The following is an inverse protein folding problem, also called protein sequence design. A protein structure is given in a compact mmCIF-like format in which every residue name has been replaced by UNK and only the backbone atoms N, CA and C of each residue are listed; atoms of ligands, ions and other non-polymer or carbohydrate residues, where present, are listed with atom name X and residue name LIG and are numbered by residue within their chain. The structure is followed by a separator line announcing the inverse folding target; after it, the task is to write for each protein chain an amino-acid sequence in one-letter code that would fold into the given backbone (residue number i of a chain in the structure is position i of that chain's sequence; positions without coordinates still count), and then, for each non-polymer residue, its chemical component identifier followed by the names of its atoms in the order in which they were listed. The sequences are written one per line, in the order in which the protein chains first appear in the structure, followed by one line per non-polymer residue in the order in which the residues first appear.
data_IF_171572557439
#
_entry.id   IF_171572557439
#
_cell.length_a   1.000
_cell.length_b   1.000
_cell.length_c   1.000
_cell.angle_alpha   90.00
_cell.angle_beta   90.00
_cell.angle_gamma   90.00
#
_symmetry.space_group_name_H-M   'P 1'
#
loop_
_entity.id
_entity.type
_entity.pdbx_description
1 polymer ?
#
# COMPACT_ATOMS: atom_id res chain seq x y z
N UNK A 1 -26.14 99.96 -33.50
CA UNK A 1 -26.33 98.98 -33.16
C UNK A 1 -26.05 98.08 -33.97
N UNK A 2 -24.80 97.38 -33.44
CA UNK A 2 -23.92 96.49 -34.27
C UNK A 2 -24.16 95.07 -32.99
N UNK A 3 -24.62 93.91 -32.75
CA UNK A 3 -24.45 92.81 -32.61
C UNK A 3 -23.65 91.76 -32.76
N UNK A 4 -22.24 91.80 -32.41
CA UNK A 4 -21.27 91.08 -32.40
C UNK A 4 -21.43 89.07 -32.08
N UNK A 5 -21.56 88.44 -32.89
CA UNK A 5 -21.95 87.35 -32.13
C UNK A 5 -20.51 86.31 -32.54
N UNK A 6 -20.16 85.72 -30.84
CA UNK A 6 -19.14 84.77 -30.84
C UNK A 6 -18.90 83.70 -31.06
N UNK A 7 -18.70 83.38 -32.16
CA UNK A 7 -18.50 81.55 -32.44
C UNK A 7 -17.74 81.20 -31.33
N UNK A 8 -18.31 79.48 -30.46
CA UNK A 8 -16.90 78.96 -29.96
C UNK A 8 -16.47 77.82 -30.50
N UNK A 9 -15.57 77.31 -30.85
CA UNK A 9 -15.34 76.30 -31.52
C UNK A 9 -14.86 75.26 -30.40
N UNK A 10 -15.41 74.50 -30.06
CA UNK A 10 -14.94 73.47 -29.25
C UNK A 10 -14.64 72.30 -29.51
N UNK A 11 -12.62 72.09 -29.27
CA UNK A 11 -12.22 71.37 -29.55
C UNK A 11 -12.53 69.94 -28.93
N UNK A 12 -12.84 68.94 -29.52
CA UNK A 12 -13.20 67.65 -29.38
C UNK A 12 -11.91 66.90 -28.77
N UNK A 13 -11.35 66.73 -27.45
CA UNK A 13 -10.51 65.79 -27.00
C UNK A 13 -10.99 64.50 -26.59
N UNK A 14 -9.81 63.63 -28.26
CA UNK A 14 -10.82 62.08 -27.90
C UNK A 14 -9.46 61.50 -26.87
N UNK A 15 -9.70 61.08 -25.91
CA UNK A 15 -8.63 60.87 -24.96
C UNK A 15 -8.70 58.58 -25.22
N UNK A 16 -7.94 58.68 -25.78
CA UNK A 16 -7.88 56.68 -26.11
C UNK A 16 -7.05 56.70 -24.73
N UNK A 17 -7.98 56.00 -23.88
CA UNK A 17 -7.93 54.92 -22.70
C UNK A 17 -7.77 53.81 -23.17
N UNK A 18 -5.89 53.51 -23.22
CA UNK A 18 -5.61 52.13 -23.47
C UNK A 18 -5.93 51.37 -22.50
N UNK A 19 -7.01 50.10 -22.31
CA UNK A 19 -7.54 49.31 -21.55
C UNK A 19 -5.75 48.09 -21.51
N UNK A 20 -4.97 48.26 -20.89
CA UNK A 20 -3.72 47.15 -20.43
C UNK A 20 -4.35 45.98 -19.69
N UNK A 21 -4.93 44.59 -20.70
CA UNK A 21 -5.45 43.60 -20.13
C UNK A 21 -4.19 43.25 -19.53
N UNK A 22 -3.93 43.15 -18.16
CA UNK A 22 -2.65 42.29 -17.85
C UNK A 22 -3.10 40.85 -17.95
N UNK A 23 -3.15 39.92 -18.61
CA UNK A 23 -3.10 38.50 -18.78
C UNK A 23 -2.06 38.26 -17.79
N UNK A 24 -2.46 37.79 -16.57
CA UNK A 24 -2.45 36.91 -15.93
C UNK A 24 -1.80 35.29 -16.02
N UNK A 25 -0.30 35.15 -16.75
CA UNK A 25 -0.04 34.22 -17.05
C UNK A 25 0.10 33.31 -15.55
N UNK A 26 -0.67 32.59 -15.42
CA UNK A 26 -1.22 31.24 -14.15
C UNK A 26 0.37 30.25 -15.17
N UNK A 27 1.34 30.28 -14.27
CA UNK A 27 2.40 29.62 -14.67
C UNK A 27 1.92 28.18 -13.57
N UNK A 28 1.19 26.83 -14.33
CA UNK A 28 1.00 25.97 -14.03
C UNK A 28 2.23 25.05 -13.74
N UNK A 29 2.70 25.09 -12.29
CA UNK A 29 4.30 24.20 -12.11
C UNK A 29 3.79 22.92 -13.22
N UNK A 30 4.92 22.76 -13.89
CA UNK A 30 5.13 21.57 -14.55
C UNK A 30 5.21 20.04 -13.58
N UNK A 31 4.56 19.17 -13.77
CA UNK A 31 4.87 18.39 -13.28
C UNK A 31 6.75 18.08 -13.25
N UNK A 32 6.90 17.83 -11.77
CA UNK A 32 8.70 16.85 -11.73
C UNK A 32 8.98 16.10 -12.87
N UNK A 33 7.88 14.70 -13.33
CA UNK A 33 8.16 14.19 -13.95
C UNK A 33 8.10 14.65 -16.01
N UNK A 34 7.77 15.55 -15.79
CA UNK A 34 7.71 15.89 -17.29
C UNK A 34 9.06 16.36 -17.74
N UNK A 35 8.72 15.31 -19.28
CA UNK A 35 10.13 15.54 -19.84
C UNK A 35 10.66 14.02 -19.81
N UNK A 36 10.48 13.01 -19.00
CA UNK A 36 10.94 11.98 -18.74
C UNK A 36 11.06 11.66 -20.37
N UNK A 37 11.99 10.58 -20.44
CA UNK A 37 11.52 9.67 -21.93
C UNK A 37 11.84 7.99 -21.54
N UNK A 38 12.13 7.35 -22.56
CA UNK A 38 11.78 5.78 -22.43
C UNK A 38 12.93 5.58 -21.85
N UNK A 39 14.00 5.99 -22.40
CA UNK A 39 15.34 5.86 -21.29
C UNK A 39 15.56 6.20 -19.60
N UNK A 40 14.19 6.99 -19.65
CA UNK A 40 14.69 7.49 -18.45
C UNK A 40 13.66 6.18 -17.53
N UNK A 41 12.62 5.58 -18.41
CA UNK A 41 11.99 4.73 -17.84
C UNK A 41 12.71 3.92 -17.37
N UNK A 42 13.25 3.36 -18.76
CA UNK A 42 13.91 2.19 -18.46
C UNK A 42 15.00 2.12 -16.88
N UNK A 43 15.50 3.63 -16.70
CA UNK A 43 16.52 3.22 -15.84
C UNK A 43 15.78 3.24 -14.74
N UNK A 44 14.77 4.17 -14.44
CA UNK A 44 13.91 4.12 -13.55
C UNK A 44 13.63 2.69 -13.30
N UNK A 45 13.13 1.89 -13.87
CA UNK A 45 12.45 0.21 -13.98
C UNK A 45 14.01 -0.47 -13.05
N UNK A 46 15.44 -0.05 -13.48
CA UNK A 46 16.42 -0.53 -13.24
C UNK A 46 16.93 -0.55 -11.55
N UNK A 47 16.04 0.98 -11.21
CA UNK A 47 16.42 1.51 -9.87
C UNK A 47 15.15 0.92 -9.06
N UNK A 48 14.34 0.72 -9.53
CA UNK A 48 13.18 0.36 -8.93
C UNK A 48 13.10 -1.47 -8.68
N UNK A 49 14.22 -1.80 -9.06
CA UNK A 49 14.30 -3.58 -9.21
C UNK A 49 15.37 -3.40 -7.97
N UNK A 50 16.26 -2.49 -7.79
CA UNK A 50 17.26 -2.74 -6.91
C UNK A 50 16.78 -1.91 -5.45
N UNK A 51 15.79 -0.79 -5.67
CA UNK A 51 15.46 -0.34 -4.55
C UNK A 51 14.27 -0.82 -3.94
N UNK A 52 13.05 -1.30 -4.42
CA UNK A 52 11.93 -1.36 -3.73
C UNK A 52 11.19 -2.45 -4.65
N UNK A 53 11.71 -3.54 -5.66
CA UNK A 53 11.05 -4.80 -5.83
C UNK A 53 11.06 -5.85 -4.29
N UNK A 54 12.05 -5.91 -3.68
CA UNK A 54 12.40 -6.85 -2.57
C UNK A 54 10.77 -6.40 -2.12
N UNK A 55 10.03 -5.20 -1.60
CA UNK A 55 8.66 -5.01 -1.05
C UNK A 55 7.83 -4.96 -2.30
N UNK A 56 7.80 -4.70 -3.59
CA UNK A 56 6.51 -4.10 -4.05
C UNK A 56 6.48 -5.12 -4.93
N UNK A 57 7.48 -6.58 -5.56
CA UNK A 57 7.85 -7.08 -6.22
C UNK A 57 8.39 -6.67 -7.84
N UNK A 58 8.83 -7.70 -8.21
CA UNK A 58 9.92 -7.27 -9.40
C UNK A 58 9.16 -6.60 -10.81
N UNK A 59 7.97 -6.12 -10.67
CA UNK A 59 6.51 -5.99 -11.46
C UNK A 59 6.29 -5.12 -10.60
N UNK A 60 6.01 -4.50 -9.64
CA UNK A 60 5.44 -3.50 -8.92
C UNK A 60 4.04 -4.41 -8.50
N UNK A 61 3.58 -5.40 -8.84
CA UNK A 61 2.29 -5.79 -7.94
C UNK A 61 2.25 -6.51 -7.01
N UNK A 62 2.88 -5.71 -5.93
CA UNK A 62 3.10 -5.85 -4.62
C UNK A 62 3.55 -7.23 -4.01
N UNK A 63 3.95 -7.50 -2.83
CA UNK A 63 4.39 -7.91 -1.58
C UNK A 63 4.52 -7.99 -0.48
N UNK A 64 5.59 -7.40 0.63
CA UNK A 64 5.18 -7.06 1.66
C UNK A 64 4.47 -5.66 1.26
N UNK A 65 5.43 -4.92 0.38
CA UNK A 65 4.77 -3.54 0.14
C UNK A 65 3.80 -3.77 -0.91
N UNK A 66 2.60 -2.44 -1.35
CA UNK A 66 1.73 -2.41 -1.41
C UNK A 66 1.68 -2.81 -3.22
N UNK A 67 0.53 -3.04 -4.17
CA UNK A 67 0.52 -3.29 -5.54
C UNK A 67 0.37 -1.47 -5.44
N UNK A 68 1.47 -1.57 -6.42
CA UNK A 68 1.74 -0.01 -7.04
C UNK A 68 1.27 -0.12 -8.93
N UNK A 69 0.48 -1.33 -9.84
CA UNK A 69 -0.32 -1.14 -10.33
C UNK A 69 -1.33 -0.93 -10.91
N UNK A 70 -1.45 0.63 -10.02
CA UNK A 70 -2.88 1.33 -10.02
C UNK A 70 -2.84 2.54 -10.29
N UNK A 71 -4.06 2.76 -11.13
CA UNK A 71 -4.02 4.43 -11.41
C UNK A 71 -3.72 5.31 -10.13
N UNK A 72 -4.45 5.09 -9.25
CA UNK A 72 -3.89 5.78 -7.69
C UNK A 72 -3.54 4.75 -6.38
N UNK A 73 -2.85 5.68 -6.17
CA UNK A 73 -2.13 5.55 -4.74
C UNK A 73 -2.39 6.02 -3.91
N UNK A 74 -2.64 4.86 -2.48
CA UNK A 74 -3.19 6.02 -1.20
C UNK A 74 -2.51 6.91 -0.59
N UNK A 75 -1.31 7.27 -0.61
CA UNK A 75 -0.76 7.96 0.06
C UNK A 75 -0.51 9.29 -1.10
N UNK A 76 -0.49 8.97 -2.34
CA UNK A 76 0.15 9.79 -3.61
C UNK A 76 -0.96 10.86 -3.96
N UNK A 77 -0.93 12.11 -3.71
CA UNK A 77 -1.91 13.25 -4.77
C UNK A 77 -1.51 13.56 -6.06
N UNK A 78 -0.14 13.68 -5.81
CA UNK A 78 0.37 14.48 -7.22
C UNK A 78 2.04 13.59 -7.48
N UNK A 79 2.85 14.45 -8.39
CA UNK A 79 4.09 13.47 -8.36
C UNK A 79 5.08 13.32 -7.77
N UNK A 80 5.13 15.06 -7.37
CA UNK A 80 5.81 15.47 -6.17
C UNK A 80 5.48 14.91 -5.14
N UNK A 81 4.67 14.42 -4.23
CA UNK A 81 4.78 13.76 -3.38
C UNK A 81 5.11 12.35 -3.10
N UNK A 82 4.57 11.87 -4.55
CA UNK A 82 5.34 10.86 -5.18
C UNK A 82 7.09 10.53 -4.94
N UNK A 83 7.32 11.66 -5.15
CA UNK A 83 9.10 11.98 -4.92
C UNK A 83 9.57 11.94 -3.65
N UNK A 84 8.54 13.12 -3.01
CA UNK A 84 8.88 13.11 -1.07
C UNK A 84 8.88 11.69 -0.59
N UNK A 85 7.56 10.78 -1.14
CA UNK A 85 7.37 9.26 -0.27
C UNK A 85 8.62 8.35 -0.77
N UNK A 86 9.24 8.79 -2.07
CA UNK A 86 10.25 7.77 -2.42
C UNK A 86 12.09 8.32 -1.17
N UNK A 87 11.72 9.29 -1.49
CA UNK A 87 12.90 9.80 -0.28
C UNK A 87 12.88 10.05 0.67
N UNK A 88 11.31 9.98 1.70
CA UNK A 88 11.43 10.25 3.40
C UNK A 88 10.51 8.89 3.60
N UNK A 89 10.09 7.85 2.76
CA UNK A 89 9.09 6.91 2.97
C UNK A 89 7.83 7.64 3.36
N UNK A 90 6.87 6.66 4.18
CA UNK A 90 5.60 6.97 4.70
C UNK A 90 5.93 6.30 6.43
N UNK A 91 5.67 7.54 6.95
CA UNK A 91 5.96 7.40 8.52
C UNK A 91 4.62 6.36 9.23
N UNK A 92 4.95 6.07 10.07
CA UNK A 92 4.48 4.89 10.74
C UNK A 92 3.84 3.71 10.24
N UNK A 93 4.31 3.03 8.81
CA UNK A 93 4.59 2.08 7.95
C UNK A 93 6.23 1.66 7.81
N UNK A 94 5.78 0.57 7.15
CA UNK A 94 6.47 -0.03 6.61
C UNK A 94 7.71 -0.21 5.52
N UNK A 95 7.31 1.27 4.71
CA UNK A 95 8.19 1.98 3.33
C UNK A 95 8.93 2.86 3.84
N UNK A 96 10.17 2.38 3.75
CA UNK A 96 11.36 3.13 3.86
C UNK A 96 11.79 4.27 2.88
N UNK A 97 12.19 5.64 3.41
CA UNK A 97 12.77 6.41 2.40
C UNK A 97 14.26 6.06 2.03
N UNK A 98 14.54 6.58 0.72
CA UNK A 98 15.58 6.19 0.03
C UNK A 98 16.18 7.37 -0.65
N UNK A 99 17.81 7.82 -0.68
CA UNK A 99 18.35 9.32 -1.13
C UNK A 99 19.07 8.49 -2.08
N UNK A 100 19.34 7.20 -1.93
CA UNK A 100 20.56 6.79 -2.93
C UNK A 100 20.55 7.05 -4.27
N UNK A 101 19.34 7.21 -4.99
CA UNK A 101 19.55 7.18 -6.55
C UNK A 101 20.06 9.06 -6.93
N UNK A 102 20.07 9.40 -5.68
CA UNK A 102 19.58 11.13 -5.96
C UNK A 102 18.64 11.92 -6.95
N UNK A 103 18.49 12.82 -7.08
CA UNK A 103 17.04 13.59 -7.48
C UNK A 103 16.58 13.41 -8.70
N UNK A 104 17.22 13.04 -9.53
CA UNK A 104 17.47 12.42 -10.91
C UNK A 104 16.93 10.72 -10.74
N UNK A 105 17.52 10.19 -10.16
CA UNK A 105 17.03 8.45 -9.92
C UNK A 105 15.56 8.71 -9.43
N UNK A 106 15.54 9.48 -8.24
CA UNK A 106 14.18 9.43 -7.83
C UNK A 106 12.78 9.90 -8.37
N UNK A 107 13.04 10.63 -9.65
CA UNK A 107 11.89 11.10 -10.47
C UNK A 107 12.12 9.49 -11.81
N UNK A 108 13.41 9.18 -12.32
CA UNK A 108 13.12 8.12 -12.66
C UNK A 108 12.55 7.11 -12.56
N UNK A 109 12.50 6.87 -10.72
CA UNK A 109 11.92 5.33 -9.99
C UNK A 109 9.89 5.87 -10.45
N UNK A 110 9.78 7.24 -10.07
CA UNK A 110 8.69 8.39 -9.66
C UNK A 110 7.88 7.83 -11.57
N UNK A 111 8.35 8.29 -12.18
CA UNK A 111 7.99 7.58 -13.38
C UNK A 111 7.89 6.68 -14.06
N UNK A 112 8.35 5.48 -13.73
CA UNK A 112 8.56 4.31 -13.62
C UNK A 112 7.30 3.57 -13.05
N UNK A 113 7.18 3.82 -11.93
CA UNK A 113 5.57 3.66 -11.11
C UNK A 113 4.47 4.12 -11.48
N UNK A 114 4.76 5.93 -12.13
CA UNK A 114 3.40 5.98 -12.87
C UNK A 114 2.95 4.99 -13.78
N UNK A 115 3.80 4.75 -14.83
CA UNK A 115 3.69 3.96 -15.95
C UNK A 115 3.26 2.46 -15.45
N UNK A 116 3.41 1.86 -14.38
CA UNK A 116 3.15 0.92 -14.04
C UNK A 116 1.19 0.91 -13.40
N UNK A 117 1.12 1.74 -12.99
CA UNK A 117 -0.56 2.79 -12.82
C UNK A 117 -1.05 2.35 -14.09
N UNK A 118 -0.56 2.41 -15.51
CA UNK A 118 -1.38 2.53 -16.84
C UNK A 118 -1.58 1.53 -17.36
N UNK A 119 -1.01 0.16 -16.65
CA UNK A 119 -1.57 -0.81 -17.10
C UNK A 119 -2.41 -1.87 -16.62
N UNK A 120 -2.98 -2.22 -17.88
CA UNK A 120 -4.60 -3.36 -17.52
C UNK A 120 -4.18 -3.90 -15.58
N UNK A 121 -5.48 -3.59 -15.30
CA UNK A 121 -5.39 -4.37 -13.45
C UNK A 121 -5.68 -5.79 -13.65
N UNK A 122 -5.23 -6.42 -13.37
CA UNK A 122 -5.23 -7.65 -13.22
C UNK A 122 -6.72 -8.40 -12.42
N UNK A 123 -7.35 -8.96 -13.55
CA UNK A 123 -8.52 -9.84 -13.07
C UNK A 123 -8.17 -10.81 -12.67
N UNK A 124 -8.65 -11.35 -11.68
CA UNK A 124 -8.50 -12.29 -10.91
C UNK A 124 -9.51 -13.45 -11.61
N UNK A 125 -9.55 -15.19 -11.31
CA UNK A 125 -10.14 -16.05 -12.38
C UNK A 125 -11.11 -16.22 -11.85
N UNK A 126 -11.90 -16.06 -10.38
CA UNK A 126 -12.70 -16.15 -9.87
C UNK A 126 -14.02 -15.13 -9.60
N UNK A 127 -15.02 -16.25 -8.69
CA UNK A 127 -15.91 -15.46 -8.72
C UNK A 127 -15.62 -14.83 -7.25
N UNK A 128 -15.61 -13.49 -6.80
CA UNK A 128 -15.99 -13.10 -5.67
C UNK A 128 -16.74 -13.11 -4.52
N UNK A 129 -17.95 -13.46 -5.53
CA UNK A 129 -19.37 -14.31 -4.17
C UNK A 129 -19.07 -15.32 -3.79
N UNK A 130 -19.13 -16.20 -4.56
CA UNK A 130 -18.38 -17.82 -4.25
C UNK A 130 -17.31 -17.35 -3.14
N UNK A 131 -16.30 -16.85 -3.43
CA UNK A 131 -15.00 -16.80 -2.46
C UNK A 131 -15.32 -16.16 -1.09
N UNK A 132 -16.57 -14.97 -1.01
CA UNK A 132 -16.86 -14.70 -0.10
C UNK A 132 -17.39 -15.93 0.88
N UNK A 133 -18.44 -16.41 0.64
CA UNK A 133 -19.42 -17.98 0.90
C UNK A 133 -18.37 -19.07 1.68
N UNK A 134 -17.05 -19.34 0.47
CA UNK A 134 -15.91 -19.87 1.19
C UNK A 134 -15.19 -19.17 2.31
N UNK A 135 -15.00 -17.58 2.33
CA UNK A 135 -14.02 -16.93 3.25
C UNK A 135 -15.04 -17.30 4.14
N UNK A 136 -16.10 -17.38 4.74
CA UNK A 136 -17.17 -17.43 5.76
C UNK A 136 -17.50 -18.94 6.45
N UNK A 137 -17.12 -19.76 5.33
CA UNK A 137 -17.76 -20.95 5.69
C UNK A 137 -16.50 -22.02 5.84
N UNK A 138 -15.96 -22.79 4.79
CA UNK A 138 -15.46 -23.69 4.22
C UNK A 138 -13.78 -23.65 4.48
N UNK A 139 -13.61 -22.60 4.47
CA UNK A 139 -11.96 -21.55 4.61
C UNK A 139 -12.20 -21.08 6.31
N UNK A 140 -13.09 -21.21 6.82
CA UNK A 140 -13.10 -20.44 7.90
C UNK A 140 -12.29 -19.04 8.36
N UNK A 141 -11.91 -18.79 7.14
CA UNK A 141 -10.54 -17.30 7.26
C UNK A 141 -11.23 -16.17 8.63
N UNK A 142 -12.16 -16.18 8.72
CA UNK A 142 -13.19 -14.96 9.81
C UNK A 142 -12.36 -15.70 11.22
N UNK A 143 -12.41 -16.23 11.10
CA UNK A 143 -11.61 -17.43 13.03
C UNK A 143 -10.39 -16.17 12.73
N UNK A 144 -9.85 -16.19 11.86
CA UNK A 144 -8.08 -15.64 12.17
C UNK A 144 -8.28 -13.90 11.73
N UNK A 145 -9.08 -13.73 10.57
CA UNK A 145 -9.21 -12.43 9.50
C UNK A 145 -10.17 -11.51 10.33
N UNK A 146 -9.75 -9.82 10.15
CA UNK A 146 -11.29 -9.30 9.94
C UNK A 146 -11.30 -8.75 8.74
N UNK A 147 -12.33 -8.78 8.36
CA UNK A 147 -12.95 -7.52 6.84
C UNK A 147 -14.10 -7.01 7.40
N UNK A 148 -13.91 -6.00 7.53
CA UNK A 148 -15.04 -4.57 7.70
C UNK A 148 -15.38 -4.52 9.24
N UNK A 149 -14.48 -4.95 9.81
CA UNK A 149 -14.98 -5.57 11.39
C UNK A 149 -15.30 -6.86 11.72
N UNK A 150 -15.68 -7.40 11.30
CA UNK A 150 -16.22 -8.79 11.33
C UNK A 150 -14.71 -9.75 11.06
N UNK A 151 -14.87 -10.41 12.41
CA UNK A 151 -13.79 -11.49 12.72
C UNK A 151 -12.90 -11.52 14.25
N UNK A 152 -12.06 -12.04 14.19
CA UNK A 152 -11.18 -12.02 15.36
C UNK A 152 -9.31 -11.52 15.53
N UNK A 153 -9.16 -10.69 14.58
CA UNK A 153 -7.83 -10.26 14.52
C UNK A 153 -6.89 -11.16 15.13
N UNK A 154 -6.67 -12.25 14.84
CA UNK A 154 -5.20 -13.19 15.04
C UNK A 154 -4.35 -12.88 14.26
N UNK A 155 -4.76 -13.02 12.51
CA UNK A 155 -4.15 -12.72 11.31
C UNK A 155 -4.09 -11.06 10.66
N UNK A 156 -3.69 -10.92 9.99
CA UNK A 156 -3.91 -9.23 9.48
C UNK A 156 -5.26 -8.77 9.18
N UNK A 157 -5.39 -7.85 9.31
CA UNK A 157 -6.98 -7.35 8.64
C UNK A 157 -6.79 -7.25 7.29
N UNK A 158 -8.41 -7.38 6.73
CA UNK A 158 -8.33 -7.74 5.13
C UNK A 158 -8.91 -6.87 4.54
N UNK A 159 -9.78 -5.58 5.36
CA UNK A 159 -10.69 -4.77 4.78
C UNK A 159 -10.14 -4.32 2.92
N UNK A 160 -9.01 -3.73 3.55
CA UNK A 160 -8.33 -3.36 2.16
C UNK A 160 -7.38 -3.86 1.39
N UNK A 161 -7.49 -5.28 1.80
CA UNK A 161 -6.18 -6.06 1.10
C UNK A 161 -5.77 -6.25 -0.21
N UNK A 162 -7.43 -6.18 -1.30
CA UNK A 162 -7.30 -6.18 -2.57
C UNK A 162 -6.46 -5.14 -2.92
N UNK A 163 -6.51 -3.81 -2.34
CA UNK A 163 -5.55 -1.90 -2.50
C UNK A 163 -4.38 -2.48 -2.15
N UNK A 164 -4.13 -3.43 -1.29
CA UNK A 164 -2.15 -3.23 -0.50
C UNK A 164 -1.96 -4.70 -1.43
N UNK A 165 -2.81 -5.88 -2.08
CA UNK A 165 -1.89 -6.75 -2.40
C UNK A 165 -2.41 -7.15 -3.93
N UNK A 166 -1.43 -8.08 -4.74
CA UNK A 166 -1.86 -8.58 -5.86
C UNK A 166 -2.33 -10.14 -5.90
N UNK A 167 -2.45 -10.11 -7.00
CA UNK A 167 -3.40 -11.88 -7.51
C UNK A 167 -2.16 -12.96 -7.34
N UNK A 168 -0.92 -12.59 -7.47
CA UNK A 168 0.14 -13.71 -6.92
C UNK A 168 0.39 -13.80 -5.23
N UNK A 169 0.59 -12.54 -5.02
CA UNK A 169 0.83 -12.44 -3.26
C UNK A 169 -0.58 -13.24 -2.97
N UNK A 170 -1.62 -13.01 -3.15
CA UNK A 170 -2.80 -13.21 -2.27
C UNK A 170 -2.91 -14.92 -2.74
N UNK A 171 -2.61 -15.67 -3.71
CA UNK A 171 -2.66 -16.89 -3.96
C UNK A 171 -1.19 -17.44 -3.40
N UNK A 172 -0.04 -17.06 -3.09
CA UNK A 172 0.76 -17.51 -2.70
C UNK A 172 0.29 -17.61 -0.78
N UNK A 173 0.17 -16.47 -0.50
CA UNK A 173 -0.13 -16.14 1.14
C UNK A 173 -1.41 -17.64 1.32
N UNK A 174 -2.18 -18.08 0.58
CA UNK A 174 -3.15 -19.42 -0.17
C UNK A 174 -2.40 -20.59 0.48
N UNK A 175 -1.59 -20.67 -0.37
CA UNK A 175 -0.63 -21.90 -0.76
C UNK A 175 0.40 -21.89 -0.27
N UNK A 176 1.60 -21.24 0.42
CA UNK A 176 2.25 -21.14 1.22
C UNK A 176 2.47 -20.43 2.35
N UNK A 177 1.83 -19.74 3.30
CA UNK A 177 1.54 -18.97 3.77
C UNK A 177 2.68 -18.72 4.99
N UNK A 178 3.81 -19.31 5.38
CA UNK A 178 4.43 -18.71 5.70
C UNK A 178 6.02 -18.17 4.92
N UNK A 179 5.86 -18.25 3.90
CA UNK A 179 7.21 -17.94 2.27
C UNK A 179 6.89 -16.54 2.59
N UNK A 180 6.12 -15.67 2.60
CA UNK A 180 6.39 -14.12 2.94
C UNK A 180 5.65 -13.59 3.88
N UNK A 181 6.14 -13.43 5.07
CA UNK A 181 5.63 -13.16 6.10
C UNK A 181 5.66 -11.72 6.41
N UNK A 182 4.38 -10.68 6.71
CA UNK A 182 4.84 -9.17 6.52
C UNK A 182 5.70 -8.97 7.91
N UNK A 183 6.39 -8.24 7.26
CA UNK A 183 7.59 -7.74 8.27
C UNK A 183 7.62 -6.25 8.37
N UNK A 184 7.82 -5.49 9.51
CA UNK A 184 8.32 -4.06 9.78
C UNK A 184 9.92 -3.60 9.91
N UNK A 185 10.12 -3.21 9.37
CA UNK A 185 11.72 -2.78 9.96
C UNK A 185 12.02 -4.09 9.83
N UNK A 186 12.16 -4.88 9.35
CA UNK A 186 12.75 -6.20 9.55
C UNK A 186 12.33 -7.48 10.99
N UNK A 187 11.36 -7.33 11.75
CA UNK A 187 10.64 -7.60 12.27
C UNK A 187 9.40 -7.97 11.92
N UNK A 188 9.21 -9.91 11.93
CA UNK A 188 8.27 -10.64 11.86
C UNK A 188 6.81 -10.10 12.77
N UNK A 189 6.22 -9.22 12.15
CA UNK A 189 4.58 -8.92 12.55
C UNK A 189 3.97 -9.87 13.12
N UNK A 190 3.98 -11.14 12.59
CA UNK A 190 2.80 -12.85 12.61
C UNK A 190 4.29 -13.45 12.80
N UNK A 191 4.92 -13.33 14.07
CA UNK A 191 5.67 -14.25 14.42
C UNK A 191 5.01 -15.41 15.36
N UNK A 192 5.41 -16.24 15.02
CA UNK A 192 4.48 -18.00 15.94
C UNK A 192 5.59 -17.98 16.76
N UNK A 193 5.29 -17.99 17.98
CA UNK A 193 5.75 -18.51 19.15
C UNK A 193 5.10 -19.69 19.81
N UNK A 194 5.76 -20.97 20.50
CA UNK A 194 5.56 -21.93 21.69
C UNK A 194 5.96 -21.80 23.03
N UNK A 195 5.10 -21.31 23.73
CA UNK A 195 5.58 -20.74 24.66
C UNK A 195 5.06 -22.37 26.39
N UNK A 196 6.68 -22.83 27.09
CA UNK A 196 5.89 -24.03 28.01
C UNK A 196 6.30 -22.79 29.00
N UNK A 197 5.23 -22.93 30.25
CA UNK A 197 5.41 -23.01 31.63
C UNK A 197 5.07 -24.10 32.42
N UNK A 198 5.50 -23.99 33.92
CA UNK A 198 5.62 -25.18 34.74
C UNK A 198 4.25 -25.51 34.79
N UNK A 199 2.80 -24.65 34.06
CA UNK A 199 1.80 -24.95 34.52
C UNK A 199 1.06 -25.18 32.87
N UNK A 200 1.73 -24.61 31.81
CA UNK A 200 0.89 -24.03 30.54
C UNK A 200 1.95 -24.56 29.60
N UNK A 201 1.44 -25.10 27.91
CA UNK A 201 1.88 -24.77 26.67
C UNK A 201 1.14 -24.23 26.09
N UNK A 202 1.57 -22.99 25.50
CA UNK A 202 0.56 -22.13 24.79
C UNK A 202 1.19 -21.97 23.41
N UNK A 203 0.33 -21.98 22.31
CA UNK A 203 1.36 -21.88 21.20
C UNK A 203 0.29 -20.23 20.54
N UNK A 204 0.84 -19.56 20.08
CA UNK A 204 0.04 -17.92 19.66
C UNK A 204 1.23 -17.32 18.59
N UNK A 205 0.45 -16.08 18.25
CA UNK A 205 1.22 -14.96 17.73
C UNK A 205 1.86 -13.79 18.64
N UNK A 206 3.24 -13.87 18.60
CA UNK A 206 3.87 -12.82 19.50
C UNK A 206 3.07 -11.52 19.00
N UNK A 207 2.48 -10.54 20.16
CA UNK A 207 2.00 -9.60 20.46
C UNK A 207 3.41 -8.28 20.18
N UNK A 208 3.95 -8.74 21.42
CA UNK A 208 5.21 -7.61 21.88
C UNK A 208 6.25 -8.49 22.78
N UNK A 209 7.12 -7.94 23.11
CA UNK A 209 8.30 -8.68 23.64
C UNK A 209 9.25 -7.37 23.90
N UNK A 210 10.10 -8.07 25.26
CA UNK A 210 11.03 -6.92 25.61
C UNK A 210 12.18 -8.17 26.67
N UNK A 211 13.11 -7.30 27.11
CA UNK A 211 14.05 -8.18 28.06
C UNK A 211 13.26 -8.79 28.68
N UNK A 212 12.13 -8.43 29.20
CA UNK A 212 11.83 -8.82 30.89
C UNK A 212 10.68 -9.91 30.16
N UNK A 213 9.43 -9.56 29.00
CA UNK A 213 8.40 -10.31 29.04
C UNK A 213 8.17 -10.46 28.20
N UNK A 214 6.82 -11.24 27.48
CA UNK A 214 6.43 -11.61 26.26
C UNK A 214 4.94 -11.38 26.42
N UNK A 215 4.44 -10.95 25.46
CA UNK A 215 2.98 -10.96 24.98
C UNK A 215 2.52 -12.06 24.11
N UNK A 216 1.16 -12.52 23.88
CA UNK A 216 1.30 -13.78 22.59
C UNK A 216 -0.76 -13.97 23.10
N UNK A 217 -1.11 -13.75 21.86
CA UNK A 217 -2.38 -14.26 21.48
C UNK A 217 -2.30 -15.50 20.97
N UNK A 218 -3.29 -16.40 21.85
CA UNK A 218 -3.60 -17.66 21.54
C UNK A 218 -4.47 -17.91 20.22
N UNK A 219 -4.78 -19.14 19.70
CA UNK A 219 -5.50 -19.37 18.20
C UNK A 219 -7.28 -18.96 19.00
N UNK A 220 -7.52 -18.52 20.11
CA UNK A 220 -8.84 -18.43 20.69
C UNK A 220 -8.40 -16.79 20.50
N UNK A 221 -7.78 -16.16 20.79
CA UNK A 221 -8.15 -14.71 20.53
C UNK A 221 -7.27 -14.31 22.20
N UNK A 222 -7.11 -14.81 22.64
CA UNK A 222 -7.14 -14.43 24.26
C UNK A 222 -5.36 -14.07 24.10
N UNK A 223 -5.09 -12.62 25.11
CA UNK A 223 -3.81 -12.04 25.39
C UNK A 223 -3.47 -12.56 26.44
N UNK A 224 -1.96 -13.26 26.67
CA UNK A 224 -1.64 -14.24 27.64
C UNK A 224 -0.43 -13.14 27.74
N UNK A 225 0.29 -12.82 28.98
CA UNK A 225 1.24 -11.93 30.01
C UNK A 225 2.27 -12.83 30.35
N UNK A 226 3.49 -13.24 29.89
CA UNK A 226 4.41 -13.80 30.72
C UNK A 226 5.77 -13.02 30.97
N UNK A 227 6.03 -12.97 31.94
CA UNK A 227 7.45 -12.83 32.56
C UNK A 227 8.25 -13.45 32.38
N UNK A 228 9.37 -13.61 31.21
CA UNK A 228 10.64 -14.45 31.02
C UNK A 228 11.33 -15.28 31.93
N UNK A 229 11.35 -14.80 33.56
CA UNK A 229 11.96 -15.68 34.03
C UNK A 229 11.21 -17.03 34.34
N UNK A 230 9.85 -17.01 34.23
CA UNK A 230 8.60 -17.68 34.96
C UNK A 230 8.47 -18.63 33.39
N UNK A 231 9.38 -18.58 32.45
CA UNK A 231 9.45 -18.98 30.93
C UNK A 231 10.50 -20.19 31.14
N UNK A 232 9.90 -21.81 31.32
CA UNK A 232 11.01 -22.86 30.75
C UNK A 232 11.45 -22.82 29.35
N UNK A 233 10.76 -22.90 27.97
CA UNK A 233 11.08 -23.10 26.81
C UNK A 233 10.23 -22.06 26.40
N UNK A 234 10.98 -21.22 25.08
CA UNK A 234 10.30 -20.34 24.39
C UNK A 234 11.43 -20.23 23.21
N UNK A 235 9.99 -21.15 22.00
CA UNK A 235 10.32 -21.14 20.79
C UNK A 235 9.93 -20.45 19.88
N UNK A 236 10.87 -19.17 19.04
CA UNK A 236 10.26 -18.00 17.92
C UNK A 236 10.46 -19.33 16.78
N UNK A 237 9.10 -19.36 16.15
CA UNK A 237 9.34 -20.45 15.16
C UNK A 237 9.24 -19.38 13.81
N UNK A 238 10.40 -19.15 13.15
CA UNK A 238 10.83 -18.63 11.59
C UNK A 238 9.74 -19.65 10.55
N UNK A 239 9.54 -18.49 9.45
CA UNK A 239 9.50 -18.86 8.10
C UNK A 239 7.85 -20.32 8.30
N UNK A 240 7.40 -20.16 9.33
CA UNK A 240 6.11 -20.85 10.06
C UNK A 240 4.81 -20.01 9.92
N UNK A 241 3.86 -20.00 9.64
CA UNK A 241 2.50 -19.12 10.00
C UNK A 241 1.35 -19.87 10.62
N UNK A 242 0.77 -19.46 11.34
CA UNK A 242 -0.25 -20.54 12.30
C UNK A 242 -1.54 -20.62 10.90
N UNK A 243 -1.38 -19.54 10.00
CA UNK A 243 -2.15 -19.53 9.14
C UNK A 243 -2.02 -20.83 8.33
N UNK A 244 -3.32 -21.94 7.75
CA UNK A 244 -3.52 -23.35 7.45
C UNK A 244 -2.76 -23.11 6.10
N UNK A 245 -2.22 -24.01 5.44
CA UNK A 245 -2.02 -24.45 3.83
C UNK A 245 -3.47 -24.62 3.32
N UNK A 246 -4.05 -23.87 2.37
CA UNK A 246 -5.72 -24.54 1.86
C UNK A 246 -5.46 -24.77 0.90
N UNK A 247 -4.02 -25.20 0.19
CA UNK A 247 -4.23 -26.23 -1.10
C UNK A 247 -4.69 -27.49 -0.37
N UNK A 248 -4.37 -28.11 0.76
CA UNK A 248 -5.47 -29.27 1.05
C UNK A 248 -7.31 -29.10 1.84
N UNK A 249 -7.43 -28.17 1.50
CA UNK A 249 -8.86 -27.89 2.59
C UNK A 249 -9.71 -27.41 0.65
N UNK A 250 -9.11 -26.49 -0.08
CA UNK A 250 -9.91 -25.96 -1.19
C UNK A 250 -9.58 -26.50 -2.41
N UNK A 251 -10.37 -26.79 -3.41
CA UNK A 251 -9.88 -26.61 -4.69
C UNK A 251 -9.12 -25.91 -5.44
N UNK A 252 -8.78 -25.94 -6.60
CA UNK A 252 -8.24 -24.87 -7.64
C UNK A 252 -9.20 -23.44 -7.52
N UNK A 253 -10.73 -24.49 -7.78
CA UNK A 253 -11.17 -23.40 -8.16
C UNK A 253 -11.83 -22.57 -7.28
N UNK A 254 -11.94 -23.40 -5.70
CA UNK A 254 -12.02 -22.25 -4.72
C UNK A 254 -10.95 -21.41 -4.01
N UNK A 255 -10.20 -21.62 -4.60
CA UNK A 255 -8.95 -20.78 -4.11
C UNK A 255 -8.86 -19.77 -5.43
N UNK A 256 -9.28 -19.74 -6.31
CA UNK A 256 -9.50 -18.72 -7.39
C UNK A 256 -10.25 -17.67 -7.11
N UNK A 257 -11.76 -18.24 -6.58
CA UNK A 257 -13.20 -17.58 -5.84
C UNK A 257 -12.26 -16.75 -4.76
N UNK A 258 -11.89 -17.51 -3.83
CA UNK A 258 -11.18 -16.60 -2.90
C UNK A 258 -10.38 -15.70 -3.11
N UNK A 259 -9.41 -15.72 -3.69
CA UNK A 259 -8.64 -14.41 -3.83
C UNK A 259 -9.49 -13.91 -4.49
N UNK A 260 -10.28 -14.13 -5.82
CA UNK A 260 -11.11 -12.75 -6.38
C UNK A 260 -12.41 -11.94 -5.50
N UNK A 261 -12.64 -12.70 -3.93
CA UNK A 261 -12.93 -12.09 -3.19
C UNK A 261 -11.89 -10.84 -2.36
N UNK A 262 -10.86 -11.54 -1.65
CA UNK A 262 -9.91 -10.54 -1.71
C UNK A 262 -9.03 -9.65 -2.23
N UNK A 263 -9.23 -10.24 -3.02
CA UNK A 263 -8.97 -8.67 -4.11
C UNK A 263 -10.42 -7.92 -4.64
N UNK A 264 -11.19 -8.21 -4.48
CA UNK A 264 -12.60 -7.01 -3.88
C UNK A 264 -12.67 -6.32 -3.43
N UNK A 265 -11.89 -6.77 -2.19
CA UNK A 265 -11.78 -6.06 -1.03
C UNK A 265 -10.83 -4.46 -1.00
N UNK A 266 -11.36 -3.20 -0.95
CA UNK A 266 -11.09 -2.11 -1.40
C UNK A 266 -11.10 -1.42 0.21
N UNK A 267 -11.48 -1.51 1.30
CA UNK A 267 -11.34 -0.78 2.41
C UNK A 267 -13.01 -0.30 1.97
N UNK A 268 -13.58 0.58 3.27
CA UNK A 268 -14.44 1.42 3.15
C UNK A 268 -13.84 2.83 2.85
N UNK A 269 -14.54 3.60 1.54
CA UNK A 269 -14.30 4.91 1.11
C UNK A 269 -14.81 5.67 1.85
#
# INVERSE_FOLDING_TARGET
MHRVTRKYTAAFVMGLAGLLCLATVTSYAQSPLAGLDESDLAEGQKLFRVHCARCHGMQGKGGEGANLNRPRLKYVSDDEMLIEILSRGIPGTGMPGTRSPGVKGLQQIAGYVRSLGQLPTEIPPGDAVQGRTIYETKGGCSVCHIVNGMGRGIGPELSDVGQRRGLAYLKESLLTPGATQPSTMGVAGYLAVRLRTANSLIEGMRINEDAFSIQIRDLNGTIHSFNKREIEQLDKVFGHSLMPEYRVVLTESELADVVSYLMSLKGES
#
